data_IF_636702567554
#
_entry.id   IF_636702567554
#
_cell.length_a   1.000
_cell.length_b   1.000
_cell.length_c   1.000
_cell.angle_alpha   90.00
_cell.angle_beta   90.00
_cell.angle_gamma   90.00
#
_symmetry.space_group_name_H-M   'P 1'
#
loop_
_entity.id
_entity.type
_entity.pdbx_description
1 polymer ?
#
# COMPACT_ATOMS: atom_id res chain seq x y z
N UNK A 1 -8.16 -14.87 -8.92
CA UNK A 1 -9.01 -13.65 -8.60
C UNK A 1 -9.25 -12.43 -9.98
N UNK A 2 -10.18 -12.21 -10.60
CA UNK A 2 -9.87 -11.36 -11.69
C UNK A 2 -10.49 -10.06 -10.94
N UNK A 3 -9.12 -9.25 -10.58
CA UNK A 3 -9.81 -7.69 -10.65
C UNK A 3 -10.32 -6.90 -12.21
N UNK A 4 -11.76 -7.15 -11.50
CA UNK A 4 -12.98 -6.07 -12.81
C UNK A 4 -12.22 -5.06 -12.91
N UNK A 5 -12.07 -4.51 -14.11
CA UNK A 5 -12.02 -3.06 -14.42
C UNK A 5 -12.80 -2.17 -14.33
N UNK A 6 -13.03 -2.20 -12.47
CA UNK A 6 -14.35 -1.21 -12.36
C UNK A 6 -13.60 0.34 -12.68
N UNK A 7 -14.76 0.75 -13.05
CA UNK A 7 -14.51 2.34 -13.43
C UNK A 7 -14.06 3.12 -12.40
N UNK A 8 -12.89 4.57 -12.73
CA UNK A 8 -13.02 5.32 -11.71
C UNK A 8 -13.91 5.96 -11.14
N UNK A 9 -15.15 6.40 -11.94
CA UNK A 9 -16.30 7.07 -11.31
C UNK A 9 -17.14 6.05 -10.65
N UNK A 10 -16.90 4.73 -10.46
CA UNK A 10 -17.47 3.67 -9.73
C UNK A 10 -16.67 3.50 -8.43
N UNK A 11 -15.57 3.47 -8.45
CA UNK A 11 -14.91 3.24 -7.79
C UNK A 11 -15.11 4.54 -6.41
N UNK A 12 -15.06 5.78 -7.33
CA UNK A 12 -15.62 6.79 -6.26
C UNK A 12 -17.11 6.70 -5.36
N UNK A 13 -17.72 6.30 -6.18
CA UNK A 13 -18.98 5.94 -5.62
C UNK A 13 -19.16 5.39 -4.70
N UNK A 14 -17.92 4.29 -4.52
CA UNK A 14 -17.96 3.03 -3.64
C UNK A 14 -17.49 3.82 -2.43
N UNK A 15 -16.54 4.41 -2.74
CA UNK A 15 -15.69 5.11 -1.38
C UNK A 15 -16.72 6.14 -0.74
N UNK A 16 -17.34 6.67 -1.42
CA UNK A 16 -18.26 7.80 -1.06
C UNK A 16 -19.42 7.00 0.15
N UNK A 17 -19.91 5.94 -0.65
CA UNK A 17 -20.44 4.66 0.44
C UNK A 17 -20.35 4.15 1.59
N UNK A 18 -18.94 3.99 1.27
CA UNK A 18 -18.29 2.98 2.24
C UNK A 18 -17.62 4.39 3.45
N UNK A 19 -16.73 5.66 3.55
CA UNK A 19 -17.19 6.64 3.91
C UNK A 19 -18.52 6.76 5.10
N UNK A 20 -19.10 7.30 4.65
CA UNK A 20 -20.62 7.23 4.65
C UNK A 20 -20.94 6.63 5.83
N UNK A 21 -20.96 4.93 5.66
CA UNK A 21 -21.33 3.88 6.38
C UNK A 21 -20.43 3.87 7.50
N UNK A 22 -19.06 4.38 7.70
CA UNK A 22 -18.31 3.76 8.83
C UNK A 22 -18.14 4.87 9.23
N UNK A 23 -19.06 6.63 8.80
CA UNK A 23 -18.75 7.66 9.51
C UNK A 23 -17.53 8.41 9.13
N UNK A 24 -16.86 8.26 8.20
CA UNK A 24 -15.14 8.49 8.12
C UNK A 24 -15.29 10.00 7.58
N UNK A 25 -15.00 11.30 8.06
CA UNK A 25 -14.81 12.11 7.34
C UNK A 25 -13.52 12.04 6.56
N UNK A 26 -14.13 12.64 4.97
CA UNK A 26 -13.45 12.43 3.94
C UNK A 26 -12.32 13.77 4.41
N UNK A 27 -11.14 14.28 4.39
CA UNK A 27 -10.39 14.80 4.33
C UNK A 27 -9.71 16.20 3.11
N UNK A 28 -9.96 17.12 2.97
CA UNK A 28 -9.67 18.42 1.78
C UNK A 28 -8.41 17.34 0.91
N UNK A 29 -7.12 16.93 1.76
CA UNK A 29 -6.33 16.56 0.88
C UNK A 29 -6.63 14.91 0.23
N UNK A 30 -8.06 14.55 0.43
CA UNK A 30 -8.57 13.62 -0.30
C UNK A 30 -9.08 13.78 -1.65
N UNK A 31 -8.95 15.24 -1.89
CA UNK A 31 -9.64 16.09 -3.15
C UNK A 31 -8.87 15.54 -4.40
N UNK A 32 -8.13 14.62 -4.96
CA UNK A 32 -7.57 14.79 -5.72
C UNK A 32 -6.31 13.49 -6.06
N UNK A 33 -6.79 12.24 -4.73
CA UNK A 33 -6.50 11.26 -5.60
C UNK A 33 -6.53 10.65 -6.58
N UNK A 34 -4.90 10.29 -6.99
CA UNK A 34 -4.78 9.38 -8.36
C UNK A 34 -5.57 7.94 -8.64
N UNK A 35 -5.54 7.74 -9.56
CA UNK A 35 -7.02 6.68 -9.44
C UNK A 35 -6.30 5.24 -8.84
N UNK A 36 -4.92 4.88 -8.89
CA UNK A 36 -4.03 4.30 -8.30
C UNK A 36 -4.60 4.00 -6.52
N UNK A 37 -4.16 5.45 -6.16
CA UNK A 37 -4.11 5.64 -4.91
C UNK A 37 -5.62 5.16 -4.32
N UNK A 38 -7.26 6.02 -5.10
CA UNK A 38 -8.46 5.84 -4.85
C UNK A 38 -8.69 4.09 -4.59
N UNK A 39 -8.26 3.63 -5.77
CA UNK A 39 -8.26 2.14 -5.84
C UNK A 39 -7.86 1.49 -4.49
N UNK A 40 -6.73 1.44 -4.03
CA UNK A 40 -6.60 1.19 -2.39
C UNK A 40 -7.11 1.50 -1.55
N UNK A 41 -7.55 2.88 -1.92
CA UNK A 41 -8.21 3.57 -0.09
C UNK A 41 -9.44 2.76 -0.22
N UNK A 42 -10.34 2.41 -1.00
CA UNK A 42 -11.77 1.85 -2.14
C UNK A 42 -11.37 0.81 -1.57
N UNK A 43 -10.57 -0.58 -1.41
CA UNK A 43 -9.93 -2.13 -1.01
C UNK A 43 -9.53 -1.78 0.64
N UNK A 44 -8.79 -0.36 1.07
CA UNK A 44 -8.79 -0.65 2.31
C UNK A 44 -10.19 -0.11 3.59
N UNK A 45 -11.17 0.67 3.15
CA UNK A 45 -12.18 1.20 2.99
C UNK A 45 -13.24 -0.53 3.54
N UNK A 46 -13.40 -1.27 2.51
CA UNK A 46 -13.90 -2.37 2.41
C UNK A 46 -13.34 -3.31 3.42
N UNK A 47 -12.24 -3.16 3.98
CA UNK A 47 -11.95 -3.87 4.55
C UNK A 47 -11.88 -3.96 6.22
N UNK A 48 -12.66 -2.63 6.65
CA UNK A 48 -12.78 -1.81 7.62
C UNK A 48 -11.48 -0.94 8.00
N UNK A 49 -10.61 -0.48 7.46
CA UNK A 49 -9.24 0.12 7.64
C UNK A 49 -9.33 1.87 7.25
N UNK A 50 -10.26 2.31 8.18
CA UNK A 50 -11.20 3.29 8.38
C UNK A 50 -10.01 4.42 8.74
N UNK A 51 -8.73 3.95 9.40
CA UNK A 51 -8.08 5.06 10.47
C UNK A 51 -6.65 5.55 9.26
N UNK A 52 -6.75 4.97 7.84
CA UNK A 52 -5.57 5.39 6.78
C UNK A 52 -5.92 6.35 5.92
N UNK A 53 -5.09 7.17 5.98
CA UNK A 53 -4.90 8.62 5.27
C UNK A 53 -3.91 8.14 4.19
N UNK A 54 -4.12 8.80 2.70
CA UNK A 54 -3.54 8.90 1.86
C UNK A 54 -2.95 10.35 1.79
N UNK A 55 -1.79 10.72 1.45
CA UNK A 55 -1.18 12.02 1.59
C UNK A 55 -0.04 11.92 0.44
N UNK A 56 -0.59 13.01 -0.70
CA UNK A 56 0.12 13.79 -1.76
C UNK A 56 1.23 14.53 -1.36
N UNK A 57 3.01 14.08 -2.06
CA UNK A 57 4.04 14.59 -1.40
C UNK A 57 4.16 15.20 -2.94
N UNK A 58 5.54 16.01 -2.64
CA UNK A 58 6.41 16.20 -3.86
C UNK A 58 6.96 15.42 -4.62
N UNK A 59 6.98 15.69 -5.64
CA UNK A 59 8.03 14.72 -6.70
C UNK A 59 8.97 13.90 -6.44
N UNK A 60 9.94 14.55 -5.88
CA UNK A 60 11.29 14.48 -5.26
C UNK A 60 11.24 14.27 -3.91
N UNK A 61 9.92 13.92 -3.06
CA UNK A 61 10.06 13.08 -1.43
C UNK A 61 11.21 11.95 -1.47
N UNK A 62 10.90 10.53 -2.59
CA UNK A 62 12.25 9.53 -2.35
C UNK A 62 13.31 10.12 -2.07
N UNK A 63 13.96 11.66 -3.22
CA UNK A 63 15.22 11.66 -2.78
C UNK A 63 15.46 12.98 -1.73
N UNK A 64 14.44 13.28 -0.86
CA UNK A 64 15.17 13.72 0.73
C UNK A 64 15.04 13.05 1.77
N UNK A 65 15.77 13.50 2.65
CA UNK A 65 15.90 12.26 3.28
C UNK A 65 14.72 11.51 4.47
N UNK A 66 14.86 11.15 5.52
CA UNK A 66 13.96 10.57 6.07
C UNK A 66 12.80 11.24 7.24
N UNK A 67 13.79 12.21 7.69
CA UNK A 67 13.21 13.51 8.48
C UNK A 67 12.04 14.05 7.79
N UNK A 68 12.46 14.87 6.78
CA UNK A 68 11.53 15.22 6.08
C UNK A 68 10.34 15.06 5.57
N UNK A 69 10.53 13.27 4.98
CA UNK A 69 9.42 12.48 5.65
C UNK A 69 8.34 12.10 6.03
N UNK A 70 9.16 11.57 7.19
CA UNK A 70 8.49 12.26 8.98
C UNK A 70 7.42 13.44 8.96
N UNK A 71 8.08 14.01 8.71
CA UNK A 71 6.94 16.03 8.81
C UNK A 71 6.53 15.70 7.28
N UNK A 72 6.60 15.44 6.66
CA UNK A 72 5.13 14.99 5.55
C UNK A 72 4.49 14.11 5.45
N UNK A 73 4.43 13.20 6.57
CA UNK A 73 3.35 11.97 6.90
C UNK A 73 3.09 12.37 8.18
N UNK A 74 3.22 13.53 8.68
CA UNK A 74 3.12 13.74 10.51
C UNK A 74 3.54 12.45 11.34
N UNK A 75 4.14 11.49 10.91
CA UNK A 75 4.64 10.40 11.75
C UNK A 75 5.45 10.89 13.29
N UNK A 76 4.71 10.25 14.01
CA UNK A 76 5.97 10.28 15.32
C UNK A 76 7.38 10.47 15.49
N UNK A 77 7.85 9.22 14.80
CA UNK A 77 9.42 9.37 14.64
C UNK A 77 9.89 8.52 13.15
N UNK A 78 11.02 8.98 12.97
CA UNK A 78 11.18 8.21 11.66
C UNK A 78 11.48 5.99 11.36
N UNK A 79 11.48 5.77 12.76
CA UNK A 79 10.89 4.68 12.95
C UNK A 79 9.71 3.75 12.91
N UNK A 80 8.51 4.61 12.89
CA UNK A 80 7.02 4.64 12.38
C UNK A 80 6.83 4.43 10.64
N UNK A 81 8.34 5.10 9.93
CA UNK A 81 7.96 5.07 8.36
C UNK A 81 8.14 3.49 8.06
N UNK A 82 7.54 2.96 7.54
CA UNK A 82 7.44 1.79 6.38
C UNK A 82 7.57 2.14 5.29
N UNK A 83 8.56 0.92 4.13
CA UNK A 83 8.62 0.84 3.01
C UNK A 83 8.08 -0.73 2.74
N UNK A 84 7.17 -1.01 1.18
CA UNK A 84 7.04 -2.12 1.14
C UNK A 84 7.80 -2.54 -0.09
N UNK A 85 8.38 -3.71 0.03
CA UNK A 85 9.45 -4.06 -0.83
C UNK A 85 8.97 -5.64 -1.53
N UNK A 86 8.61 -5.26 -2.84
CA UNK A 86 8.85 -6.35 -3.62
C UNK A 86 9.99 -7.89 -3.96
N UNK A 87 10.62 -8.61 -3.58
CA UNK A 87 11.39 -9.43 -4.08
C UNK A 87 10.96 -10.69 -4.86
N UNK A 88 12.04 -10.93 -6.17
CA UNK A 88 11.57 -12.09 -6.94
C UNK A 88 12.33 -13.06 -6.06
N UNK A 89 11.59 -14.89 -5.71
CA UNK A 89 12.38 -15.93 -5.95
C UNK A 89 12.86 -16.29 -7.15
N UNK A 90 14.65 -16.11 -7.32
CA UNK A 90 14.58 -16.56 -8.33
C UNK A 90 15.31 -18.29 -8.68
N UNK A 91 14.70 -18.72 -7.24
CA UNK A 91 15.15 -20.36 -7.59
C UNK A 91 13.58 -20.61 -7.98
N UNK A 92 12.41 -19.91 -8.17
CA UNK A 92 11.04 -20.58 -8.61
C UNK A 92 11.29 -21.25 -9.90
N UNK A 93 10.66 -22.15 -10.05
CA UNK A 93 10.04 -22.88 -11.47
C UNK A 93 8.84 -23.47 -11.18
N UNK A 94 8.26 -22.70 -12.41
CA UNK A 94 6.58 -23.34 -12.26
C UNK A 94 6.55 -24.97 -12.62
N UNK A 95 7.64 -25.79 -12.91
CA UNK A 95 7.88 -27.23 -13.53
C UNK A 95 8.07 -27.82 -11.97
N UNK A 96 8.26 -27.57 -11.13
CA UNK A 96 8.49 -28.14 -9.70
C UNK A 96 7.37 -28.59 -9.37
N UNK A 97 5.97 -28.08 -9.64
CA UNK A 97 4.92 -28.51 -9.20
C UNK A 97 4.19 -28.27 -8.17
N UNK A 98 4.79 -27.26 -7.60
CA UNK A 98 4.74 -26.81 -5.85
C UNK A 98 3.14 -26.06 -6.22
N UNK A 99 1.72 -26.19 -5.33
CA UNK A 99 0.90 -25.52 -5.08
C UNK A 99 1.38 -24.01 -5.47
N UNK A 100 0.32 -23.35 -6.48
CA UNK A 100 0.35 -21.92 -6.64
C UNK A 100 0.11 -21.08 -5.57
N UNK A 101 -0.28 -21.47 -4.07
CA UNK A 101 -0.66 -21.00 -2.86
C UNK A 101 -0.10 -21.67 -1.90
N UNK A 102 1.27 -22.11 -2.37
CA UNK A 102 2.10 -22.47 -1.17
C UNK A 102 3.23 -21.24 -1.25
N UNK A 103 3.11 -20.53 0.60
CA UNK A 103 2.97 -19.34 0.86
C UNK A 103 4.53 -19.76 0.88
N UNK A 104 5.28 -20.81 1.19
CA UNK A 104 7.17 -21.02 1.40
C UNK A 104 7.83 -20.77 0.22
N UNK A 105 6.73 -21.14 -1.46
CA UNK A 105 7.75 -20.86 -2.51
C UNK A 105 6.86 -20.18 -3.54
N UNK A 106 6.61 -19.09 -3.46
CA UNK A 106 6.17 -18.47 -4.38
C UNK A 106 7.05 -17.63 -5.15
N UNK A 107 6.59 -17.31 -6.38
CA UNK A 107 7.65 -16.27 -7.42
C UNK A 107 8.27 -14.82 -6.60
N UNK A 108 6.75 -14.49 -5.84
CA UNK A 108 6.95 -12.85 -5.25
C UNK A 108 6.34 -13.07 -4.14
N UNK A 109 7.39 -12.04 -2.99
CA UNK A 109 7.02 -12.01 -1.80
C UNK A 109 7.24 -10.31 -1.40
N UNK A 110 6.33 -10.12 -1.24
CA UNK A 110 6.27 -8.83 -0.57
C UNK A 110 5.73 -8.39 1.19
N UNK A 111 7.58 -7.51 0.97
CA UNK A 111 7.84 -7.47 2.87
C UNK A 111 7.87 -5.75 2.99
N UNK A 112 7.11 -6.02 4.34
CA UNK A 112 6.73 -4.40 5.20
C UNK A 112 7.63 -4.26 5.99
N UNK A 113 8.74 -3.72 5.60
CA UNK A 113 9.88 -2.87 6.46
C UNK A 113 10.13 -1.40 7.18
N UNK A 114 10.45 -1.56 8.80
CA UNK A 114 10.96 -0.13 8.82
C UNK A 114 11.92 0.84 7.58
N UNK A 115 11.69 1.54 7.40
CA UNK A 115 13.18 2.76 6.68
C UNK A 115 14.70 2.29 7.30
N UNK A 116 14.30 2.18 8.80
CA UNK A 116 15.82 2.34 9.19
C UNK A 116 16.09 0.60 9.48
N UNK A 117 15.16 0.13 8.85
CA UNK A 117 15.92 -1.24 9.27
C UNK A 117 16.73 -1.62 7.64
N UNK A 118 17.76 -2.35 7.88
CA UNK A 118 17.51 -3.13 6.43
C UNK A 118 17.04 -4.58 6.43
N UNK A 119 16.66 -4.94 5.23
CA UNK A 119 16.43 -6.28 4.53
C UNK A 119 17.87 -7.06 4.90
N UNK A 120 17.54 -8.15 5.32
CA UNK A 120 18.35 -9.11 5.39
C UNK A 120 17.85 -10.34 4.52
N UNK A 121 17.80 -10.51 3.17
CA UNK A 121 17.01 -11.69 2.35
C UNK A 121 17.73 -12.64 2.63
N UNK A 122 18.34 -13.42 3.40
CA UNK A 122 18.48 -14.54 4.46
C UNK A 122 17.33 -15.23 5.31
N UNK A 123 16.79 -13.92 5.74
CA UNK A 123 15.82 -14.07 6.93
C UNK A 123 14.13 -13.52 6.36
N UNK A 124 13.81 -13.72 5.01
CA UNK A 124 12.90 -13.25 4.90
C UNK A 124 11.80 -14.54 4.20
#
# INVERSE_FOLDING_TARGET
MEVSEESFSELEHRCLAIAERFHVKLREDEQGLDEEAARIWVLALARGLSSSLFVSVVSDYYDRDLEYRRHCLSAVSVDHLCKSIVLENKQYSSELGYPEDDLRYNRYYMVVLQYTKRLNPQNV
#
